data_IF_289092100374
#
_entry.id   IF_289092100374
#
_cell.length_a   1.000
_cell.length_b   1.000
_cell.length_c   1.000
_cell.angle_alpha   90.00
_cell.angle_beta   90.00
_cell.angle_gamma   90.00
#
_symmetry.space_group_name_H-M   'P 1'
#
loop_
_entity.id
_entity.type
_entity.pdbx_description
1 polymer ?
#
# COMPACT_ATOMS: atom_id res chain seq x y z
N UNK A 1 -15.15 11.14 -16.94
CA UNK A 1 -13.20 11.21 -16.39
C UNK A 1 -13.62 10.19 -15.17
N UNK A 2 -12.93 9.22 -15.21
CA UNK A 2 -12.91 8.44 -13.83
C UNK A 2 -11.63 9.37 -13.11
N UNK A 3 -12.12 8.74 -11.58
CA UNK A 3 -11.27 9.47 -10.34
C UNK A 3 -9.51 8.73 -10.78
N UNK A 4 -8.82 9.40 -10.39
CA UNK A 4 -7.22 9.24 -10.66
C UNK A 4 -6.33 9.30 -9.01
N UNK A 5 -5.58 8.60 -8.87
CA UNK A 5 -4.38 8.35 -7.86
C UNK A 5 -2.82 8.13 -8.56
N UNK A 6 -1.98 8.83 -7.92
CA UNK A 6 -0.31 8.74 -8.13
C UNK A 6 0.17 8.10 -6.94
N UNK A 7 0.70 6.84 -6.96
CA UNK A 7 1.78 6.67 -5.94
C UNK A 7 3.24 6.89 -6.29
N UNK A 8 3.47 7.56 -5.22
CA UNK A 8 5.27 7.74 -5.59
C UNK A 8 5.97 7.52 -3.77
N UNK A 9 7.15 6.86 -4.44
CA UNK A 9 7.86 6.76 -2.97
C UNK A 9 9.89 7.07 -3.64
N UNK A 10 10.12 6.94 -2.70
CA UNK A 10 11.44 7.84 -2.69
C UNK A 10 12.12 6.99 -1.23
N UNK A 11 13.18 6.24 -1.43
CA UNK A 11 13.79 5.86 -0.10
C UNK A 11 14.80 6.94 0.06
N UNK A 12 14.78 7.25 1.40
CA UNK A 12 16.13 8.24 1.98
C UNK A 12 17.40 7.37 2.08
N UNK A 13 16.94 5.80 2.63
CA UNK A 13 18.56 4.70 2.79
C UNK A 13 18.57 4.25 1.55
N UNK A 14 18.48 3.90 0.15
CA UNK A 14 19.18 3.38 -0.87
C UNK A 14 18.99 4.34 -1.49
N UNK A 15 19.63 4.53 -2.44
CA UNK A 15 20.19 5.57 -3.09
C UNK A 15 19.47 4.64 -4.76
N UNK A 16 18.97 5.62 -5.53
CA UNK A 16 18.40 5.44 -6.75
C UNK A 16 17.22 4.70 -6.52
N UNK A 17 16.20 4.03 -5.30
CA UNK A 17 15.14 3.56 -5.18
C UNK A 17 13.89 4.23 -5.03
N UNK A 18 13.34 4.37 -5.71
CA UNK A 18 12.27 4.67 -5.58
C UNK A 18 11.06 4.60 -6.81
N UNK A 19 9.85 4.71 -7.01
CA UNK A 19 9.06 4.55 -8.67
C UNK A 19 8.10 5.43 -8.26
N UNK A 20 7.94 6.15 -9.00
CA UNK A 20 5.89 6.89 -9.34
C UNK A 20 5.10 6.06 -10.38
N UNK A 21 3.77 5.94 -10.78
CA UNK A 21 3.06 5.28 -10.97
C UNK A 21 1.73 5.44 -10.70
N UNK A 22 0.95 5.66 -11.40
CA UNK A 22 -0.75 6.33 -11.48
C UNK A 22 -1.30 5.44 -12.50
N UNK A 23 -2.34 5.77 -11.55
CA UNK A 23 -3.59 5.03 -11.65
C UNK A 23 -5.20 5.45 -11.73
N UNK A 24 -6.34 4.27 -12.25
CA UNK A 24 -7.69 4.75 -11.99
C UNK A 24 -8.06 4.39 -10.60
N UNK A 25 -8.98 4.48 -9.88
CA UNK A 25 -9.86 4.20 -9.20
C UNK A 25 -9.92 1.91 -9.76
N UNK A 26 -10.62 2.45 -10.91
CA UNK A 26 -11.04 1.37 -11.53
C UNK A 26 -10.33 0.20 -11.19
N UNK A 27 -8.68 0.40 -12.15
CA UNK A 27 -7.79 -0.43 -11.86
C UNK A 27 -7.56 -0.55 -10.39
N UNK A 28 -7.00 0.12 -9.55
CA UNK A 28 -7.38 -0.46 -7.84
C UNK A 28 -8.46 -1.18 -7.29
N UNK A 29 -9.33 -1.38 -7.89
CA UNK A 29 -10.67 -2.01 -7.54
C UNK A 29 -11.11 -1.44 -6.21
N UNK A 30 -11.29 0.12 -6.53
CA UNK A 30 -11.77 0.73 -5.51
C UNK A 30 -13.12 1.92 -6.20
N UNK A 31 -14.31 1.53 -5.42
CA UNK A 31 -15.35 1.94 -5.47
C UNK A 31 -15.82 4.01 -5.47
N UNK A 32 -16.29 4.29 -6.34
CA UNK A 32 -16.22 5.87 -6.91
C UNK A 32 -17.21 6.61 -5.65
N UNK A 33 -17.97 5.77 -4.92
CA UNK A 33 -18.84 6.14 -3.81
C UNK A 33 -18.62 5.85 -2.72
N UNK A 34 -17.67 5.70 -2.28
CA UNK A 34 -16.95 5.35 -0.97
C UNK A 34 -16.58 6.88 -0.26
N UNK A 35 -16.94 6.49 0.92
CA UNK A 35 -16.55 7.84 2.02
C UNK A 35 -15.12 8.22 1.74
N UNK A 36 -14.77 9.77 2.44
CA UNK A 36 -13.36 9.73 2.14
C UNK A 36 -12.44 9.25 3.38
N UNK A 37 -13.12 8.67 4.70
CA UNK A 37 -12.51 8.19 5.47
C UNK A 37 -11.71 6.71 5.53
N UNK A 38 -13.00 6.08 4.61
CA UNK A 38 -12.28 4.93 3.93
C UNK A 38 -11.72 4.82 2.40
N UNK A 39 -11.62 5.82 1.98
CA UNK A 39 -11.20 6.09 0.81
C UNK A 39 -9.55 5.95 1.16
N UNK A 40 -9.18 7.07 2.17
CA UNK A 40 -8.00 7.14 2.96
C UNK A 40 -7.56 5.65 3.10
N UNK A 41 -8.53 4.80 4.23
CA UNK A 41 -7.62 3.51 4.54
C UNK A 41 -7.16 2.76 3.38
N UNK A 42 -8.12 2.98 2.22
CA UNK A 42 -8.08 1.70 1.09
C UNK A 42 -6.94 2.31 0.11
N UNK A 43 -6.81 3.60 0.06
CA UNK A 43 -5.05 3.82 -0.33
C UNK A 43 -3.79 3.47 0.48
N UNK A 44 -4.60 3.99 1.55
CA UNK A 44 -3.27 3.91 2.42
C UNK A 44 -2.53 2.28 2.28
N UNK A 45 -3.55 1.23 2.18
CA UNK A 45 -3.16 -0.15 2.13
C UNK A 45 -2.91 -0.82 0.57
N UNK A 46 -3.42 0.00 -0.35
CA UNK A 46 -2.90 -0.18 -1.70
C UNK A 46 -1.76 0.01 -1.92
N UNK A 47 -1.34 1.18 -1.58
CA UNK A 47 -0.01 1.94 -1.18
C UNK A 47 0.66 0.84 -0.69
N UNK A 48 0.69 0.90 0.16
CA UNK A 48 2.01 -0.56 0.96
C UNK A 48 2.01 -1.51 0.13
N UNK A 49 1.09 -1.90 -0.33
CA UNK A 49 1.19 -3.28 -1.08
C UNK A 49 2.02 -2.89 -2.31
N UNK A 50 1.72 -2.13 -3.50
CA UNK A 50 2.63 -1.50 -4.12
C UNK A 50 4.30 -1.17 -4.24
N UNK A 51 4.52 -0.74 -2.75
CA UNK A 51 5.39 -0.27 -2.05
C UNK A 51 6.57 -1.62 -2.12
N UNK A 52 5.84 -2.33 -1.51
CA UNK A 52 6.13 -3.75 -0.78
C UNK A 52 6.44 -4.56 -1.96
N UNK A 53 5.46 -4.93 -3.73
CA UNK A 53 5.54 -5.51 -4.68
C UNK A 53 7.07 -4.85 -5.27
N UNK A 54 7.23 -3.04 -5.33
CA UNK A 54 7.95 -2.72 -5.79
C UNK A 54 9.28 -3.41 -5.04
N UNK A 55 9.42 -2.88 -4.16
CA UNK A 55 10.84 -3.60 -3.33
C UNK A 55 11.04 -4.96 -3.62
N UNK A 56 10.01 -5.68 -3.98
CA UNK A 56 10.24 -7.57 -3.89
C UNK A 56 10.31 -7.16 -2.18
N UNK A 57 9.67 -7.02 -1.62
CA UNK A 57 9.83 -7.08 0.33
C UNK A 57 9.02 -8.56 0.24
N UNK A 58 9.01 -9.28 0.94
CA UNK A 58 8.35 -10.32 1.53
C UNK A 58 8.25 -10.61 2.95
N UNK A 59 7.19 -10.90 4.00
CA UNK A 59 7.56 -11.05 5.34
C UNK A 59 6.09 -11.62 5.82
N UNK A 60 5.87 -12.06 7.15
CA UNK A 60 5.75 -12.48 7.99
C UNK A 60 5.03 -11.15 9.19
N UNK A 61 3.89 -11.42 9.70
CA UNK A 61 3.50 -10.54 10.76
C UNK A 61 2.69 -11.58 11.43
N UNK A 62 3.19 -11.93 12.63
CA UNK A 62 2.70 -12.97 14.05
C UNK A 62 2.36 -11.70 14.95
N UNK A 63 1.02 -11.89 15.22
CA UNK A 63 0.25 -11.30 16.50
C UNK A 63 -0.24 -12.72 17.28
N UNK A 64 0.03 -12.28 18.51
CA UNK A 64 -0.42 -13.63 19.56
C UNK A 64 -0.11 -12.83 20.75
N UNK A 65 -0.90 -13.35 21.96
CA UNK A 65 -0.85 -12.92 23.40
C UNK A 65 0.28 -14.25 24.08
N UNK A 66 0.99 -12.97 25.10
CA UNK A 66 2.36 -13.27 25.30
C UNK A 66 2.31 -15.05 25.89
N UNK A 67 1.72 -15.47 25.87
CA UNK A 67 1.33 -17.15 26.62
C UNK A 67 1.78 -18.02 25.27
N UNK A 68 1.46 -17.82 24.42
CA UNK A 68 1.80 -18.84 23.00
C UNK A 68 2.93 -18.56 22.18
N UNK A 69 3.94 -17.91 22.43
CA UNK A 69 5.39 -17.87 21.85
C UNK A 69 6.32 -18.62 22.36
N UNK A 70 6.49 -19.44 22.44
CA UNK A 70 7.31 -20.61 22.85
C UNK A 70 7.52 -20.76 21.22
N UNK A 71 8.52 -19.79 20.32
CA UNK A 71 8.86 -20.81 18.76
C UNK A 71 10.33 -20.87 19.21
#
# INVERSE_FOLDING_TARGET
MGRHVTFTFNSNKYQGTGATERFTFKQLGIDEDIDDKTLKREIDKKFQAWVWDKLNISFSIVIGEEDELNL
#
